data_IF_086752327810
#
_entry.id   IF_086752327810
#
_cell.length_a   1.000
_cell.length_b   1.000
_cell.length_c   1.000
_cell.angle_alpha   90.00
_cell.angle_beta   90.00
_cell.angle_gamma   90.00
#
_symmetry.space_group_name_H-M   'P 1'
#
loop_
_entity.id
_entity.type
_entity.pdbx_description
1 polymer ?
#
# COMPACT_ATOMS: atom_id res chain seq x y z
N UNK A 1 27.03 8.14 2.29
CA UNK A 1 26.76 7.06 1.21
C UNK A 1 25.36 7.52 1.42
N UNK A 2 24.67 7.50 -0.07
CA UNK A 2 22.68 7.45 -0.15
C UNK A 2 22.09 6.53 1.20
N UNK A 3 21.28 6.64 1.42
CA UNK A 3 20.42 5.74 2.03
C UNK A 3 19.45 5.22 0.54
N UNK A 4 19.74 3.59 1.31
CA UNK A 4 18.96 2.68 0.15
C UNK A 4 17.14 2.44 0.46
N UNK A 5 16.42 2.61 -0.40
CA UNK A 5 15.37 2.25 -0.52
C UNK A 5 14.44 1.15 -0.81
N UNK A 6 13.41 0.49 -0.80
CA UNK A 6 12.93 -0.79 -1.15
C UNK A 6 11.41 -0.30 -1.43
N UNK A 7 10.69 -0.57 -2.93
CA UNK A 7 9.13 -0.85 -3.16
C UNK A 7 9.43 -1.85 -3.56
N UNK A 8 8.25 -2.47 -3.05
CA UNK A 8 7.75 -3.36 -3.49
C UNK A 8 6.27 -3.56 -4.46
N UNK A 9 5.99 -4.08 -5.86
CA UNK A 9 5.35 -4.46 -6.75
C UNK A 9 5.38 -2.77 -7.44
N UNK A 10 6.37 -2.60 -7.85
CA UNK A 10 7.45 -1.24 -8.42
C UNK A 10 7.33 -1.10 -9.89
N UNK A 11 6.91 -2.24 -10.32
CA UNK A 11 6.34 -2.24 -11.64
C UNK A 11 5.62 -1.27 -12.98
N UNK A 12 4.48 -0.76 -11.71
CA UNK A 12 3.80 -0.09 -12.13
C UNK A 12 2.88 1.02 -11.44
N UNK A 13 2.13 1.53 -11.97
CA UNK A 13 0.90 2.62 -10.50
C UNK A 13 1.62 3.07 -9.59
N UNK A 14 1.08 3.28 -8.45
CA UNK A 14 2.17 3.65 -7.38
C UNK A 14 3.67 3.33 -7.11
N UNK A 15 3.87 2.20 -6.91
CA UNK A 15 5.05 1.67 -6.75
C UNK A 15 6.09 2.19 -7.55
N UNK A 16 5.64 2.54 -9.08
CA UNK A 16 6.38 3.17 -9.61
C UNK A 16 6.49 4.40 -9.76
N UNK A 17 5.46 4.93 -9.30
CA UNK A 17 6.09 6.83 -9.06
C UNK A 17 6.21 6.99 -7.64
N UNK A 18 6.13 6.34 -6.70
CA UNK A 18 6.77 5.98 -5.61
C UNK A 18 8.37 6.21 -5.64
N UNK A 19 9.23 4.71 -6.48
CA UNK A 19 10.27 4.48 -6.58
C UNK A 19 10.94 5.88 -7.49
N UNK A 20 10.66 6.23 -8.05
CA UNK A 20 10.72 7.97 -8.74
C UNK A 20 11.15 8.84 -7.96
N UNK A 21 9.78 8.96 -7.33
CA UNK A 21 10.14 10.47 -5.63
C UNK A 21 10.93 10.01 -5.11
N UNK A 22 11.18 8.56 -4.67
CA UNK A 22 12.61 8.57 -4.19
C UNK A 22 13.63 8.54 -4.11
N UNK A 23 14.04 8.19 -5.74
CA UNK A 23 14.89 8.24 -6.31
C UNK A 23 14.95 9.98 -6.68
N UNK A 24 14.52 10.89 -6.86
CA UNK A 24 14.49 12.10 -7.14
C UNK A 24 15.30 12.87 -5.48
N UNK A 25 14.32 11.99 -4.58
CA UNK A 25 15.03 12.43 -3.17
C UNK A 25 16.63 12.11 -2.62
N UNK A 26 17.35 11.52 -3.65
CA UNK A 26 18.64 10.95 -3.97
C UNK A 26 18.90 9.53 -2.75
N UNK A 27 17.77 8.75 -2.68
CA UNK A 27 17.94 7.34 -2.12
C UNK A 27 18.33 6.59 -3.58
N UNK A 28 19.52 5.54 -3.11
CA UNK A 28 19.45 4.52 -4.10
C UNK A 28 18.22 3.08 -3.93
N UNK A 29 17.22 3.57 -5.14
CA UNK A 29 16.32 2.69 -4.93
C UNK A 29 16.34 1.13 -5.66
N UNK A 30 15.63 -0.10 -4.56
CA UNK A 30 15.53 -1.26 -5.13
C UNK A 30 13.82 -1.22 -5.69
N UNK A 31 14.12 -1.34 -7.00
CA UNK A 31 12.42 -1.20 -7.40
C UNK A 31 12.24 -3.00 -7.20
N UNK A 32 11.08 -3.91 -6.69
CA UNK A 32 11.01 -5.29 -7.04
C UNK A 32 8.96 -5.67 -7.22
N UNK A 33 8.81 -6.38 -8.36
CA UNK A 33 7.83 -7.01 -8.52
C UNK A 33 7.85 -7.85 -9.30
N UNK A 34 6.67 -9.08 -8.90
CA UNK A 34 6.21 -9.99 -9.23
C UNK A 34 6.86 -9.99 -11.24
N UNK A 35 6.49 -9.03 -11.82
CA UNK A 35 7.05 -8.69 -13.04
C UNK A 35 8.42 -8.18 -12.60
N UNK A 36 9.51 -9.16 -13.58
CA UNK A 36 10.89 -8.73 -12.88
C UNK A 36 11.48 -7.63 -14.18
N UNK A 37 10.46 -7.42 -15.47
CA UNK A 37 11.08 -6.96 -16.09
C UNK A 37 10.54 -5.20 -16.16
N UNK A 38 8.96 -5.44 -15.73
CA UNK A 38 8.83 -4.05 -15.22
C UNK A 38 9.02 -3.61 -14.32
N UNK A 39 9.81 -4.58 -13.16
CA UNK A 39 10.41 -3.98 -12.57
C UNK A 39 11.75 -3.50 -12.51
N UNK A 40 12.42 -4.16 -13.43
CA UNK A 40 13.85 -3.70 -14.66
C UNK A 40 13.61 -2.01 -15.17
N UNK A 41 12.67 -1.94 -15.78
CA UNK A 41 12.00 -1.17 -16.75
C UNK A 41 12.14 0.45 -15.76
N UNK A 42 11.54 0.01 -14.39
CA UNK A 42 11.23 1.11 -13.81
C UNK A 42 13.01 1.61 -13.05
N UNK A 43 13.54 0.68 -12.73
CA UNK A 43 15.04 0.68 -11.93
C UNK A 43 15.80 1.76 -13.07
N UNK A 44 15.98 1.25 -14.38
CA UNK A 44 16.79 1.70 -15.56
C UNK A 44 16.35 3.10 -15.41
N UNK A 45 14.78 3.60 -15.67
CA UNK A 45 14.41 5.09 -15.24
C UNK A 45 14.49 5.74 -14.35
N UNK A 46 14.72 5.00 -13.18
CA UNK A 46 15.74 5.97 -11.86
C UNK A 46 17.12 5.85 -11.62
N UNK A 47 17.79 4.97 -12.53
CA UNK A 47 18.91 4.72 -12.30
C UNK A 47 19.28 3.72 -10.52
N UNK A 48 18.30 3.15 -10.50
CA UNK A 48 18.31 2.28 -9.51
C UNK A 48 18.66 1.02 -9.50
N UNK A 49 18.40 -0.31 -9.12
CA UNK A 49 18.24 -1.52 -9.21
C UNK A 49 16.86 -2.33 -9.01
N UNK A 50 16.99 -3.50 -9.61
CA UNK A 50 15.68 -4.26 -9.30
C UNK A 50 15.70 -5.87 -9.02
N UNK A 51 14.78 -6.48 -8.79
CA UNK A 51 14.99 -7.53 -7.91
C UNK A 51 13.26 -8.32 -8.70
N UNK A 52 13.16 -9.40 -9.50
CA UNK A 52 12.01 -10.17 -9.13
C UNK A 52 11.35 -10.36 -7.70
N UNK A 53 10.27 -10.17 -7.33
CA UNK A 53 9.65 -10.58 -5.89
C UNK A 53 8.52 -11.00 -6.04
N UNK A 54 7.91 -12.17 -5.45
CA UNK A 54 7.08 -12.88 -5.04
C UNK A 54 6.43 -12.22 -3.56
N UNK A 55 5.83 -11.43 -3.09
CA UNK A 55 5.39 -10.91 -1.80
C UNK A 55 5.09 -11.81 -0.74
N UNK A 56 4.49 -13.08 -1.31
CA UNK A 56 3.54 -14.04 -0.66
C UNK A 56 4.96 -15.18 -0.01
N UNK A 57 6.17 -14.64 -0.53
CA UNK A 57 7.66 -15.52 -0.19
C UNK A 57 8.43 -15.07 0.59
N UNK A 58 7.96 -15.26 2.32
CA UNK A 58 9.27 -14.23 2.93
C UNK A 58 10.46 -14.35 2.75
N UNK A 59 10.88 -15.50 2.08
CA UNK A 59 12.75 -15.39 2.04
C UNK A 59 12.87 -14.84 0.74
N UNK A 60 12.15 -14.22 -0.43
CA UNK A 60 12.17 -13.16 -0.95
C UNK A 60 12.43 -12.13 -0.76
N UNK A 61 11.59 -11.45 0.33
CA UNK A 61 11.97 -10.50 1.23
C UNK A 61 13.13 -10.31 1.95
N UNK A 62 13.46 -11.30 2.50
CA UNK A 62 15.24 -11.56 3.21
C UNK A 62 15.83 -11.41 1.98
N UNK A 63 15.97 -11.64 1.21
CA UNK A 63 16.60 -11.86 -0.42
C UNK A 63 16.83 -10.37 -0.05
N UNK A 64 15.96 -9.36 -0.93
CA UNK A 64 15.48 -7.81 -1.40
C UNK A 64 16.06 -7.27 -0.08
N UNK A 65 15.94 -7.25 1.19
CA UNK A 65 16.40 -6.84 2.25
C UNK A 65 18.05 -7.20 2.46
N UNK A 66 18.89 -8.02 2.34
CA UNK A 66 19.80 -8.25 2.05
C UNK A 66 21.03 -7.49 0.40
N UNK A 67 20.22 -7.26 -0.42
CA UNK A 67 20.29 -6.65 -1.41
C UNK A 67 20.65 -5.72 -0.89
N UNK A 68 19.78 -4.72 -0.50
CA UNK A 68 19.61 -3.32 -0.01
C UNK A 68 20.91 -3.09 0.85
N UNK A 69 20.75 -3.52 2.16
CA UNK A 69 21.91 -3.38 2.92
C UNK A 69 23.61 -3.24 2.38
N UNK A 70 23.90 -4.18 1.64
CA UNK A 70 25.19 -4.31 0.75
C UNK A 70 25.30 -3.07 0.05
N UNK A 71 23.98 -2.28 -0.27
CA UNK A 71 24.53 -0.97 -0.93
C UNK A 71 24.56 0.19 -0.58
N UNK A 72 24.05 0.26 0.69
CA UNK A 72 24.61 0.96 1.56
C UNK A 72 23.00 0.91 3.21
N UNK A 73 22.89 1.98 4.00
CA UNK A 73 21.99 2.10 5.43
C UNK A 73 20.57 1.87 4.34
N UNK A 74 19.52 0.63 5.04
CA UNK A 74 18.66 0.68 4.60
C UNK A 74 17.39 1.94 5.55
N UNK A 75 16.99 2.90 4.55
CA UNK A 75 16.24 3.66 5.25
C UNK A 75 14.88 3.85 4.96
N UNK A 76 14.21 3.14 3.98
CA UNK A 76 13.09 3.09 3.72
C UNK A 76 12.76 2.03 3.04
N UNK A 77 11.33 1.45 3.14
CA UNK A 77 10.44 -0.01 2.72
C UNK A 77 9.11 0.71 2.84
N UNK A 78 9.12 0.32 1.24
CA UNK A 78 7.65 0.68 1.04
C UNK A 78 6.57 -0.75 0.57
N UNK A 79 5.64 -1.23 1.32
CA UNK A 79 4.95 -2.21 1.08
C UNK A 79 3.74 -1.52 0.22
N UNK A 80 4.42 -2.07 -1.07
CA UNK A 80 2.96 -1.14 -2.14
C UNK A 80 2.44 -2.11 -2.80
N UNK A 81 2.85 -3.34 -3.08
CA UNK A 81 2.52 -4.61 -3.84
C UNK A 81 0.67 -5.28 -3.40
N UNK A 82 0.17 -5.13 -3.53
CA UNK A 82 -1.15 -5.40 -3.85
C UNK A 82 -2.15 -5.83 -4.99
N UNK A 83 -3.14 -6.29 -4.68
CA UNK A 83 -4.42 -6.91 -5.41
C UNK A 83 -5.83 -6.81 -5.14
N UNK A 84 -6.95 -6.25 -5.91
CA UNK A 84 -7.85 -6.25 -5.60
C UNK A 84 -9.25 -7.47 -6.65
N UNK A 85 -10.20 -8.06 -5.43
CA UNK A 85 -10.76 -8.89 -6.12
C UNK A 85 -12.41 -7.89 -5.91
N UNK A 86 -13.23 -7.70 -6.64
CA UNK A 86 -15.20 -7.26 -6.59
C UNK A 86 -15.62 -7.86 -6.82
N UNK A 87 -16.12 -8.56 -5.79
CA UNK A 87 -17.53 -9.80 -5.49
C UNK A 87 -18.19 -9.97 -4.22
N UNK A 88 -19.31 -9.88 -3.98
CA UNK A 88 -20.03 -10.53 -3.21
C UNK A 88 -18.98 -11.59 -2.07
N UNK A 89 -19.02 -11.45 -1.04
CA UNK A 89 -18.15 -12.14 0.09
C UNK A 89 -18.60 -13.65 -0.14
N UNK A 90 -19.89 -13.83 -0.44
CA UNK A 90 -20.35 -15.38 -0.64
C UNK A 90 -20.09 -15.73 -2.24
N UNK A 91 -19.54 -14.96 -3.36
CA UNK A 91 -19.55 -15.38 -4.16
C UNK A 91 -17.82 -15.44 -4.77
N UNK A 92 -16.64 -15.23 -4.04
CA UNK A 92 -15.44 -15.43 -3.81
C UNK A 92 -15.05 -16.74 -4.11
N UNK A 93 -14.07 -16.80 -5.05
CA UNK A 93 -13.31 -18.18 -5.15
C UNK A 93 -12.29 -18.33 -4.15
N UNK A 94 -12.24 -19.52 -3.53
CA UNK A 94 -11.45 -19.82 -2.10
C UNK A 94 -10.19 -19.07 -2.34
N UNK A 95 -9.38 -19.46 -3.77
CA UNK A 95 -8.26 -19.06 -4.44
C UNK A 95 -8.08 -17.50 -4.67
N UNK A 96 -9.06 -16.82 -4.60
CA UNK A 96 -9.06 -15.50 -4.64
C UNK A 96 -9.24 -15.03 -3.72
N UNK A 97 -9.74 -15.52 -2.62
CA UNK A 97 -9.57 -15.02 -1.33
C UNK A 97 -8.04 -15.05 -0.19
N UNK A 98 -7.68 -16.75 -1.11
CA UNK A 98 -6.29 -16.32 -0.59
C UNK A 98 -5.49 -15.37 -1.17
N UNK A 99 -5.52 -15.52 -2.43
CA UNK A 99 -4.69 -14.56 -3.59
C UNK A 99 -4.58 -12.97 -2.53
N UNK A 100 -5.63 -12.34 -2.02
CA UNK A 100 -5.72 -11.27 -1.85
C UNK A 100 -4.88 -11.31 -0.10
N UNK A 101 -5.35 -12.19 0.66
CA UNK A 101 -4.72 -12.44 1.83
C UNK A 101 -3.43 -12.09 1.75
N UNK A 102 -2.62 -13.07 1.25
CA UNK A 102 -1.50 -13.53 0.86
C UNK A 102 -0.41 -12.61 0.37
N UNK A 103 -1.15 -11.81 -0.66
CA UNK A 103 -0.64 -10.75 -1.16
C UNK A 103 -1.01 -9.26 -0.16
N UNK A 104 -2.06 -9.14 0.02
CA UNK A 104 -2.03 -7.75 0.55
C UNK A 104 -1.97 -7.51 2.21
N UNK A 105 -2.05 -8.89 2.67
CA UNK A 105 -1.57 -8.57 4.46
C UNK A 105 -0.53 -9.99 4.71
N UNK A 106 -0.31 -10.99 4.15
CA UNK A 106 1.24 -11.16 4.58
C UNK A 106 1.80 -10.65 3.99
N UNK A 107 2.34 -10.55 2.16
CA UNK A 107 2.95 -9.63 2.17
C UNK A 107 3.53 -8.32 2.68
N UNK A 108 2.89 -7.87 3.32
CA UNK A 108 3.26 -6.76 4.07
C UNK A 108 4.36 -6.87 5.54
N UNK A 109 3.04 -7.97 6.02
CA UNK A 109 3.82 -8.71 7.29
C UNK A 109 4.93 -8.63 6.76
N UNK A 110 5.88 -10.23 5.85
CA UNK A 110 6.87 -10.23 5.72
C UNK A 110 7.64 -8.97 5.07
N UNK A 111 7.25 -8.56 4.26
CA UNK A 111 8.31 -7.10 4.08
C UNK A 111 8.43 -6.25 5.53
N UNK A 112 7.63 -5.99 6.24
CA UNK A 112 7.95 -4.83 7.27
C UNK A 112 9.12 -5.74 8.36
N UNK A 113 8.86 -7.21 8.50
CA UNK A 113 9.77 -8.02 9.18
C UNK A 113 10.80 -7.65 9.18
N UNK A 114 10.80 -8.37 7.27
CA UNK A 114 12.52 -8.00 6.71
C UNK A 114 13.15 -6.99 6.46
N UNK A 115 12.60 -5.63 6.90
CA UNK A 115 12.80 -4.03 6.41
C UNK A 115 13.46 -4.00 8.45
N UNK A 116 12.59 -4.14 8.89
CA UNK A 116 12.50 -4.10 10.27
C UNK A 116 14.17 -4.91 11.08
N UNK A 117 14.24 -6.19 10.17
CA UNK A 117 15.60 -6.95 10.74
C UNK A 117 16.94 -5.90 10.36
N UNK A 118 17.19 -5.71 8.82
CA UNK A 118 17.91 -5.23 8.64
C UNK A 118 18.18 -3.29 8.48
N UNK A 119 17.29 -2.94 9.11
CA UNK A 119 17.27 -1.82 9.39
C UNK A 119 18.18 -2.11 10.79
N UNK A 120 17.89 -2.63 11.83
CA UNK A 120 18.34 -3.02 13.08
C UNK A 120 19.55 -3.34 13.03
N UNK A 121 20.13 -4.30 12.11
CA UNK A 121 21.42 -5.02 11.38
C UNK A 121 22.00 -3.44 10.34
N UNK A 122 21.36 -2.51 9.86
CA UNK A 122 22.23 -1.63 8.78
C UNK A 122 21.59 -0.75 8.21
N UNK A 123 21.26 -0.16 9.25
CA UNK A 123 19.98 1.12 8.74
C UNK A 123 20.76 2.70 8.87
N UNK A 124 20.20 4.07 8.63
CA UNK A 124 20.69 4.53 8.91
C UNK A 124 19.72 5.85 10.09
N UNK A 125 19.76 7.34 9.91
CA UNK A 125 19.62 8.03 11.28
C UNK A 125 17.98 7.82 10.58
N UNK A 126 17.50 7.94 9.79
CA UNK A 126 15.72 8.35 9.38
C UNK A 126 14.93 7.22 9.03
N UNK A 127 15.18 6.15 9.43
CA UNK A 127 14.21 4.75 9.16
C UNK A 127 12.80 4.33 9.20
N UNK A 128 12.19 4.05 8.06
CA UNK A 128 10.85 4.12 7.28
C UNK A 128 10.14 2.88 7.03
N UNK A 129 9.30 2.31 7.73
CA UNK A 129 8.68 1.59 6.53
C UNK A 129 7.38 1.76 6.62
N UNK A 130 6.79 2.03 5.33
CA UNK A 130 5.34 2.41 5.20
C UNK A 130 4.52 1.06 4.27
N UNK A 131 3.38 1.33 4.61
CA UNK A 131 2.56 0.16 4.39
C UNK A 131 1.37 1.08 3.26
N UNK A 132 1.01 0.48 2.08
CA UNK A 132 -0.01 0.78 1.68
C UNK A 132 -1.66 0.55 2.17
N UNK A 133 -2.48 0.97 2.61
CA UNK A 133 -3.60 0.27 2.75
C UNK A 133 -4.53 1.20 1.92
N UNK A 134 -5.85 1.77 2.49
CA UNK A 134 -6.66 1.82 1.71
C UNK A 134 -7.53 2.25 2.50
N UNK A 135 -8.61 3.38 2.16
CA UNK A 135 -9.81 3.71 2.76
C UNK A 135 -10.95 3.05 3.34
N UNK A 136 -10.83 1.65 2.60
CA UNK A 136 -11.17 0.55 3.14
C UNK A 136 -10.71 -0.20 4.14
N UNK A 137 -9.53 0.07 4.67
CA UNK A 137 -9.28 0.45 6.52
C UNK A 137 -10.05 0.98 7.39
N UNK A 138 -10.98 1.30 7.18
CA UNK A 138 -11.93 2.12 8.27
C UNK A 138 -13.44 2.32 8.32
N UNK A 139 -13.67 1.58 7.09
CA UNK A 139 -15.41 1.35 6.65
C UNK A 139 -15.69 0.19 5.90
N UNK A 140 -16.57 -0.23 5.92
CA UNK A 140 -17.33 -1.62 5.35
C UNK A 140 -17.61 -1.09 4.37
N UNK A 141 -17.09 -1.88 2.93
CA UNK A 141 -17.06 -1.87 1.77
C UNK A 141 -17.46 -2.66 0.78
N UNK A 142 -19.08 -2.77 0.90
CA UNK A 142 -19.72 -4.11 0.35
C UNK A 142 -18.78 -4.05 -1.30
N UNK A 143 -18.64 -5.40 -1.55
CA UNK A 143 -18.46 -5.57 -3.43
C UNK A 143 -16.85 -5.87 -2.75
N UNK A 144 -16.15 -5.65 -2.06
CA UNK A 144 -14.87 -5.36 -1.57
C UNK A 144 -14.56 -5.77 0.01
N UNK A 145 -15.28 -6.89 0.03
CA UNK A 145 -15.47 -7.60 1.71
C UNK A 145 -13.91 -7.58 2.10
N UNK A 146 -13.09 -8.76 1.56
CA UNK A 146 -12.18 -9.37 2.09
C UNK A 146 -10.90 -8.52 1.46
N UNK A 147 -10.72 -7.86 0.39
CA UNK A 147 -10.37 -6.76 0.48
C UNK A 147 -10.08 -5.68 1.65
N UNK A 148 -11.13 -5.13 1.81
CA UNK A 148 -11.42 -4.38 2.97
C UNK A 148 -10.67 -5.37 4.72
N UNK A 149 -11.32 -6.56 4.95
CA UNK A 149 -10.71 -7.32 5.80
C UNK A 149 -9.05 -6.85 5.68
N UNK A 150 -8.40 -7.06 4.50
CA UNK A 150 -7.18 -7.47 4.83
C UNK A 150 -6.40 -5.82 4.52
N UNK A 151 -7.18 -4.60 4.48
CA UNK A 151 -6.55 -3.73 4.51
C UNK A 151 -6.82 -2.81 6.03
N UNK A 152 -7.88 -2.96 7.24
CA UNK A 152 -8.11 -3.33 8.42
C UNK A 152 -7.05 -3.92 9.03
N UNK A 153 -6.74 -5.41 8.69
CA UNK A 153 -5.63 -5.93 9.12
C UNK A 153 -4.10 -5.24 8.85
N UNK A 154 -3.93 -4.83 8.21
CA UNK A 154 -2.19 -4.20 7.78
C UNK A 154 -2.32 -2.72 8.56
N UNK A 155 -3.93 -1.97 8.95
CA UNK A 155 -3.40 -0.98 9.85
C UNK A 155 -3.20 -1.47 11.35
N UNK A 156 -3.90 -2.11 11.79
CA UNK A 156 -3.93 -3.03 13.06
C UNK A 156 -2.65 -2.95 13.33
N UNK A 157 -2.09 -3.88 12.59
CA UNK A 157 -0.76 -4.71 12.37
C UNK A 157 0.23 -3.82 12.53
N UNK A 158 0.17 -2.37 11.85
CA UNK A 158 1.09 -1.48 11.51
C UNK A 158 1.23 -0.36 12.71
N UNK A 159 0.07 -0.42 13.29
CA UNK A 159 0.01 0.12 14.84
C UNK A 159 0.23 -0.49 15.74
N UNK A 160 0.15 -1.69 15.92
CA UNK A 160 1.06 -2.87 16.83
C UNK A 160 2.51 -2.73 16.85
N UNK A 161 2.87 -2.96 15.74
CA UNK A 161 4.35 -3.09 15.32
C UNK A 161 4.83 -1.54 15.89
N UNK A 162 4.30 -0.70 15.95
CA UNK A 162 5.22 0.62 16.23
C UNK A 162 5.01 0.63 17.64
N UNK A 163 3.89 -0.18 17.81
CA UNK A 163 4.01 -0.32 19.64
C UNK A 163 5.38 -1.44 20.42
N UNK A 164 5.45 -1.92 19.25
CA UNK A 164 6.54 -2.73 19.54
C UNK A 164 7.87 -2.38 19.63
N UNK A 165 8.13 -1.72 18.24
CA UNK A 165 9.45 -0.81 18.40
C UNK A 165 9.49 0.48 18.84
N UNK A 166 8.56 0.86 19.49
CA UNK A 166 8.91 2.27 20.59
C UNK A 166 9.34 1.57 22.26
N UNK A 167 8.41 0.60 22.12
CA UNK A 167 8.97 -0.19 23.66
C UNK A 167 10.32 -1.01 23.42
N UNK A 168 10.88 -1.59 22.37
CA UNK A 168 11.74 -2.17 22.26
C UNK A 168 12.95 -0.89 22.27
N UNK A 169 12.76 0.33 22.07
CA UNK A 169 13.63 1.73 21.96
C UNK A 169 14.46 1.97 20.50
N UNK A 170 13.38 0.86 19.44
CA UNK A 170 13.86 0.92 17.93
C UNK A 170 13.23 2.11 16.88
N UNK A 171 14.36 2.72 16.62
CA UNK A 171 14.21 3.92 16.26
C UNK A 171 13.23 4.25 14.73
N UNK A 172 12.27 3.22 14.45
CA UNK A 172 11.62 3.11 12.97
C UNK A 172 10.47 3.64 13.41
N UNK A 173 10.70 4.54 12.57
CA UNK A 173 8.47 5.04 11.89
C UNK A 173 8.05 4.25 11.12
N UNK A 174 6.74 4.04 11.67
CA UNK A 174 5.74 2.90 10.65
C UNK A 174 4.79 3.58 10.05
N UNK A 175 4.49 3.52 8.94
CA UNK A 175 3.20 4.50 8.17
C UNK A 175 2.46 3.77 7.91
N UNK A 176 1.24 4.17 7.42
CA UNK A 176 0.00 3.78 6.65
C UNK A 176 -0.02 4.84 5.58
N UNK A 177 -0.44 4.64 4.33
CA UNK A 177 -0.61 5.51 3.48
C UNK A 177 -2.93 5.08 2.96
N UNK A 178 -3.42 5.60 3.22
CA UNK A 178 -4.62 4.86 3.21
C UNK A 178 -5.32 6.14 1.84
N UNK A 179 -5.04 5.32 0.67
CA UNK A 179 -5.82 6.49 -0.49
C UNK A 179 -7.21 5.70 -0.61
N UNK A 180 -8.01 6.73 -1.50
CA UNK A 180 -9.11 6.55 -1.97
C UNK A 180 -8.91 5.84 -2.83
N UNK A 181 -10.81 6.05 -4.02
CA UNK A 181 -10.25 5.64 -5.12
C UNK A 181 -9.65 6.20 -6.35
N UNK A 182 -8.19 5.29 -6.65
CA UNK A 182 -7.72 6.12 -7.55
C UNK A 182 -7.56 5.34 -8.96
N UNK A 183 -7.04 6.64 -10.35
CA UNK A 183 -7.30 6.02 -11.04
C UNK A 183 -5.85 5.40 -11.61
N UNK A 184 -5.58 3.87 -11.32
CA UNK A 184 -4.56 3.15 -11.80
C UNK A 184 -5.10 1.68 -12.75
N UNK A 185 -4.24 1.03 -13.26
CA UNK A 185 -4.67 -0.33 -13.65
C UNK A 185 -5.35 -1.41 -12.95
N UNK A 186 -5.06 -1.49 -12.21
CA UNK A 186 -5.85 -2.07 -11.33
C UNK A 186 -7.35 -1.76 -10.83
N UNK A 187 -7.71 -0.64 -11.08
CA UNK A 187 -9.37 -0.18 -10.73
C UNK A 187 -9.45 -0.14 -12.12
N UNK A 188 -9.19 0.07 -13.47
CA UNK A 188 -9.35 0.47 -14.34
C UNK A 188 -9.97 -1.24 -14.94
N UNK A 189 -8.77 -2.08 -14.62
CA UNK A 189 -9.30 -3.38 -15.26
C UNK A 189 -10.30 -4.11 -14.45
N UNK A 190 -11.38 -3.56 -13.54
CA UNK A 190 -12.42 -3.87 -12.74
C UNK A 190 -13.63 -2.80 -12.93
N UNK A 191 -13.26 -2.09 -13.86
CA UNK A 191 -14.44 -0.69 -14.22
C UNK A 191 -15.38 -1.60 -14.87
N UNK A 192 -15.25 -2.89 -15.25
CA UNK A 192 -16.97 -3.08 -15.42
C UNK A 192 -17.46 -4.54 -14.56
N UNK A 193 -16.97 -4.62 -13.81
CA UNK A 193 -17.61 -5.24 -12.64
C UNK A 193 -18.63 -4.14 -11.70
N UNK A 194 -19.88 -5.40 -11.47
CA UNK A 194 -20.78 -4.20 -10.81
C UNK A 194 -20.64 -3.92 -9.54
N UNK A 195 -19.76 -5.03 -8.60
CA UNK A 195 -19.45 -4.76 -7.44
C UNK A 195 -18.19 -3.80 -7.25
N UNK A 196 -17.65 -2.98 -8.26
CA UNK A 196 -16.45 -2.11 -8.14
C UNK A 196 -17.01 -0.53 -8.20
N UNK A 197 -17.99 -0.63 -8.45
CA UNK A 197 -18.40 0.87 -8.58
C UNK A 197 -18.37 1.89 -7.53
N UNK A 198 -18.43 0.96 -5.74
CA UNK A 198 -17.85 2.26 -4.92
C UNK A 198 -16.92 2.97 -4.61
N UNK A 199 -15.48 2.76 -5.74
CA UNK A 199 -14.28 2.94 -5.91
C UNK A 199 -14.77 4.17 -6.90
N UNK A 200 -15.61 4.20 -7.63
CA UNK A 200 -16.09 5.33 -8.42
C UNK A 200 -16.70 6.19 -7.34
N UNK A 201 -16.84 6.32 -5.85
CA UNK A 201 -18.17 6.93 -5.43
C UNK A 201 -17.04 8.27 -5.20
N UNK A 202 -15.53 8.21 -5.44
CA UNK A 202 -15.26 9.76 -4.82
C UNK A 202 -15.08 11.04 -5.83
N UNK A 203 -15.51 11.80 -5.48
CA UNK A 203 -15.65 13.20 -6.36
C UNK A 203 -14.77 13.01 -7.79
N UNK A 204 -13.44 12.64 -7.27
CA UNK A 204 -12.10 12.94 -8.38
C UNK A 204 -11.05 11.35 -7.84
N UNK A 205 -10.63 10.87 -9.48
CA UNK A 205 -10.18 9.77 -8.77
C UNK A 205 -8.55 10.38 -8.43
N UNK A 206 -7.64 9.71 -7.25
CA UNK A 206 -6.63 10.02 -7.06
C UNK A 206 -5.61 9.57 -7.87
N UNK A 207 -4.81 10.42 -8.57
CA UNK A 207 -3.67 10.01 -9.53
C UNK A 207 -2.49 9.54 -9.13
N UNK A 208 -1.51 8.52 -9.52
CA UNK A 208 -0.56 7.76 -9.09
C UNK A 208 0.50 8.40 -8.51
N UNK A 209 0.73 10.16 -8.62
CA UNK A 209 1.70 10.78 -8.50
C UNK A 209 1.03 11.61 -7.59
N UNK A 210 -0.09 11.50 -7.06
CA UNK A 210 -0.85 12.29 -5.87
C UNK A 210 -0.47 11.28 -4.32
N UNK A 211 -0.55 9.83 -5.16
CA UNK A 211 -0.16 8.99 -3.81
C UNK A 211 1.04 8.77 -3.60
N UNK A 212 1.69 8.96 -4.65
CA UNK A 212 3.11 8.63 -4.35
C UNK A 212 4.06 9.94 -3.56
N UNK A 213 3.27 11.22 -4.13
CA UNK A 213 4.24 12.22 -3.15
C UNK A 213 3.78 12.51 -2.25
N UNK A 214 2.06 12.10 -1.59
CA UNK A 214 2.06 11.61 -0.44
C UNK A 214 2.45 10.78 0.80
N UNK A 215 2.75 9.58 0.47
CA UNK A 215 3.75 8.33 0.46
C UNK A 215 5.21 8.80 1.03
N UNK A 216 6.15 9.42 -0.24
CA UNK A 216 7.30 10.30 0.27
C UNK A 216 7.65 11.62 1.29
N UNK A 217 6.11 12.25 1.58
CA UNK A 217 6.05 13.49 2.44
C UNK A 217 5.94 12.67 3.82
N UNK A 218 5.68 11.61 4.01
CA UNK A 218 5.72 10.68 5.69
C UNK A 218 7.11 10.87 6.43
N UNK A 219 8.04 10.70 5.47
CA UNK A 219 9.79 10.63 5.95
C UNK A 219 10.01 12.02 6.69
N UNK A 220 9.36 13.32 5.94
CA UNK A 220 9.65 14.28 6.95
C UNK A 220 8.11 14.56 7.90
N UNK A 221 7.00 13.46 8.15
CA UNK A 221 6.18 13.13 9.20
C UNK A 221 6.12 12.87 10.38
N UNK A 222 5.99 13.30 11.13
CA UNK A 222 5.75 12.49 12.79
C UNK A 222 4.17 11.33 12.54
N UNK A 223 3.73 11.54 11.46
CA UNK A 223 1.90 10.76 11.09
C UNK A 223 2.06 9.06 10.99
N UNK A 224 1.51 8.51 11.57
CA UNK A 224 1.37 7.33 11.56
C UNK A 224 0.55 6.81 10.39
N UNK A 225 -0.45 7.81 10.46
CA UNK A 225 -1.63 7.62 9.38
C UNK A 225 -1.99 8.23 8.56
N UNK A 226 -1.96 8.08 6.70
CA UNK A 226 -2.35 9.66 6.21
C UNK A 226 -3.66 8.93 5.38
N UNK A 227 -4.70 9.99 5.14
CA UNK A 227 -5.63 9.19 4.00
C UNK A 227 -5.80 9.90 3.18
N UNK A 228 -6.38 9.78 2.12
CA UNK A 228 -6.07 10.56 0.74
C UNK A 228 -7.87 10.53 0.29
N UNK A 229 -8.54 11.61 0.12
CA UNK A 229 -8.07 12.74 0.50
C UNK A 229 -8.36 12.55 1.86
N UNK A 230 -7.60 13.59 2.79
CA UNK A 230 -8.07 13.73 4.09
C UNK A 230 -8.85 14.15 4.99
N UNK A 231 -9.93 14.61 4.36
CA UNK A 231 -11.45 14.81 4.84
C UNK A 231 -12.20 13.68 4.70
N UNK A 232 -11.97 12.82 3.65
CA UNK A 232 -12.36 11.58 3.22
C UNK A 232 -12.24 10.33 4.85
N UNK A 233 -11.00 10.71 4.90
CA UNK A 233 -10.34 9.79 6.02
C UNK A 233 -10.77 10.10 7.76
N UNK A 234 -11.19 10.93 7.62
CA UNK A 234 -12.22 11.89 9.03
C UNK A 234 -13.16 11.26 8.95
N UNK A 235 -14.30 11.38 7.93
CA UNK A 235 -15.74 11.04 7.51
C UNK A 235 -15.59 9.58 7.48
N UNK A 236 -14.91 8.61 7.03
CA UNK A 236 -14.44 7.18 7.09
C UNK A 236 -14.51 6.26 8.64
N UNK A 237 -13.39 7.51 9.47
CA UNK A 237 -13.03 6.72 10.69
C UNK A 237 -14.00 7.01 11.91
N UNK A 238 -15.01 8.48 11.66
CA UNK A 238 -16.39 8.58 12.16
C UNK A 238 -17.45 7.66 12.08
N UNK A 239 -17.48 7.34 11.05
CA UNK A 239 -18.48 6.17 9.99
C UNK A 239 -18.26 4.78 11.15
N UNK A 240 -17.01 4.43 11.04
CA UNK A 240 -16.53 3.13 11.83
C UNK A 240 -17.05 2.68 12.97
N UNK A 241 -17.59 3.51 13.70
CA UNK A 241 -18.60 3.48 14.68
C UNK A 241 -20.14 3.23 14.64
N UNK A 242 -20.53 3.48 13.68
CA UNK A 242 -21.70 3.91 13.21
C UNK A 242 -22.99 2.85 12.65
N UNK A 243 -21.96 1.48 12.76
CA UNK A 243 -23.10 0.10 12.77
C UNK A 243 -23.81 0.24 11.52
N UNK A 244 -24.93 -0.44 11.93
CA UNK A 244 -25.75 -0.11 10.22
C UNK A 244 -26.28 0.44 9.57
N UNK A 245 -26.33 1.80 10.57
CA UNK A 245 -26.65 3.25 8.95
C UNK A 245 -25.29 3.47 8.49
N UNK A 246 -24.39 3.25 8.49
CA UNK A 246 -23.21 2.92 7.78
C UNK A 246 -23.02 2.29 6.23
N UNK A 247 -24.20 0.99 6.76
CA UNK A 247 -24.42 0.27 4.99
C UNK A 247 -25.06 0.45 4.63
N UNK A 248 -25.95 1.57 5.10
CA UNK A 248 -26.74 2.59 3.92
C UNK A 248 -25.99 3.43 3.44
N UNK A 249 -25.52 4.34 3.44
CA UNK A 249 -23.90 5.08 3.58
C UNK A 249 -23.22 4.53 2.38
N UNK A 250 -22.92 3.44 2.46
CA UNK A 250 -22.08 2.46 1.68
C UNK A 250 -22.43 2.58 0.20
N UNK A 251 -24.45 1.73 0.70
CA UNK A 251 -24.99 1.78 -0.82
C UNK A 251 -25.26 2.97 -1.30
N UNK A 252 -25.52 3.95 -0.98
CA UNK A 252 -25.71 5.08 -1.51
C UNK A 252 -24.27 5.50 -1.96
N UNK A 253 -23.09 5.33 -1.63
CA UNK A 253 -21.85 5.65 -2.08
C UNK A 253 -21.67 4.43 -3.82
N UNK A 254 -22.09 3.39 -3.33
CA UNK A 254 -22.02 2.36 -4.81
C UNK A 254 -23.03 3.54 -5.88
N UNK A 255 -24.35 3.82 -5.39
CA UNK A 255 -25.05 3.90 -6.44
C UNK A 255 -24.36 5.08 -7.32
N UNK A 256 -24.05 6.15 -6.37
CA UNK A 256 -23.18 7.39 -7.41
C UNK A 256 -22.04 7.54 -7.41
N UNK A 257 -21.02 5.90 -7.61
CA UNK A 257 -20.49 5.40 -8.14
C UNK A 257 -20.74 5.14 -9.49
N UNK A 258 -22.12 3.91 -9.35
CA UNK A 258 -22.71 3.41 -10.50
C UNK A 258 -22.83 4.20 -11.82
N UNK A 259 -23.65 5.61 -11.22
CA UNK A 259 -23.51 7.38 -11.77
C UNK A 259 -22.53 7.46 -12.69
N UNK A 260 -21.40 7.99 -11.64
CA UNK A 260 -19.77 8.63 -12.28
C UNK A 260 -19.72 7.80 -13.27
N UNK A 261 -19.23 6.13 -13.13
CA UNK A 261 -18.67 5.44 -14.14
C UNK A 261 -19.52 5.48 -15.28
N UNK A 262 -20.81 5.65 -15.20
CA UNK A 262 -21.23 5.50 -16.46
C UNK A 262 -21.30 6.71 -16.86
N UNK A 263 -20.96 7.95 -16.81
CA UNK A 263 -20.70 8.91 -17.58
C UNK A 263 -19.28 9.70 -17.75
N UNK A 264 -18.24 8.50 -17.91
CA UNK A 264 -16.36 8.20 -17.73
C UNK A 264 -16.10 7.30 -18.69
#
# INVERSE_FOLDING_TARGET
MAGVAVVTGAGRGFGREIAKRLAGRGYAVLATDLDGEAAAATAEAIGGFSMQLDVRDPEAHRRAARAAIERGPLEVWVNNAGVLRTRKAWDHLDDEVRLEVDVNLYGVIWGSRAAVDAMRERGGQNMHVINLGSMSAFTPVPGLAVYAATKHAVLGFTASLQGDLMAAGVPIAMHVVCPDGADTDMTRERAHEPESAIIWSSPRMLSAEEVASATVELLDSKRMVVALPRWRGVAARAAAFGGRPVLHTSEFLRKQGERRRARG
#
